data_IF_818208864383
#
_entry.id   IF_818208864383
#
_cell.length_a   1.000
_cell.length_b   1.000
_cell.length_c   1.000
_cell.angle_alpha   90.00
_cell.angle_beta   90.00
_cell.angle_gamma   90.00
#
_symmetry.space_group_name_H-M   'P 1'
#
loop_
_entity.id
_entity.type
_entity.pdbx_description
1 polymer ?
#
# COMPACT_ATOMS: atom_id res chain seq x y z
N UNK A 1 -1.65 -3.99 23.99
CA UNK A 1 -2.00 -3.14 22.78
C UNK A 1 -1.95 -4.07 21.58
N UNK A 2 -2.73 -2.88 20.86
CA UNK A 2 -3.06 -4.18 19.45
C UNK A 2 -2.23 -3.75 18.57
N UNK A 3 -1.41 -4.73 18.30
CA UNK A 3 -0.38 -4.82 17.14
C UNK A 3 -0.58 -5.04 15.99
N UNK A 4 -1.00 -4.11 15.32
CA UNK A 4 -1.16 -4.45 13.52
C UNK A 4 -0.10 -5.19 13.06
N UNK A 5 -0.56 -6.10 12.43
CA UNK A 5 0.26 -6.77 11.09
C UNK A 5 0.74 -5.99 9.93
N UNK A 6 1.64 -5.79 9.41
CA UNK A 6 2.58 -4.93 8.76
C UNK A 6 3.15 -5.78 7.51
N UNK A 7 2.12 -5.23 6.63
CA UNK A 7 2.55 -5.25 4.71
C UNK A 7 3.34 -4.53 4.23
N UNK A 8 4.27 -5.07 3.17
CA UNK A 8 4.60 -3.90 2.33
C UNK A 8 4.33 -4.14 0.87
N UNK A 9 3.54 -3.54 0.62
CA UNK A 9 3.18 -3.56 -1.38
C UNK A 9 4.16 -2.52 -1.73
N UNK A 10 5.30 -3.18 -3.05
CA UNK A 10 5.42 -3.03 -3.63
C UNK A 10 4.37 -2.60 -5.63
N UNK A 11 4.16 -1.47 -5.59
CA UNK A 11 3.71 -0.89 -6.28
C UNK A 11 4.59 -0.13 -7.79
N UNK A 12 3.63 -0.22 -9.02
CA UNK A 12 4.31 0.67 -10.16
C UNK A 12 3.62 2.04 -9.68
N UNK A 13 4.27 2.72 -10.69
CA UNK A 13 3.57 4.44 -10.91
C UNK A 13 4.28 4.71 -12.47
N UNK A 14 3.08 4.36 -12.99
CA UNK A 14 3.32 4.66 -14.25
C UNK A 14 2.67 5.07 -15.64
N UNK A 15 2.57 4.75 -16.88
CA UNK A 15 1.77 5.52 -17.70
C UNK A 15 1.30 7.17 -17.20
N UNK A 16 0.11 7.21 -17.60
CA UNK A 16 -0.38 8.82 -16.41
C UNK A 16 -0.67 8.83 -15.30
N UNK A 17 -0.06 7.65 -15.01
CA UNK A 17 -0.62 7.86 -13.69
C UNK A 17 1.19 8.79 -12.86
N UNK A 18 2.26 8.32 -13.74
CA UNK A 18 3.39 8.74 -13.02
C UNK A 18 3.38 10.46 -12.46
N UNK A 19 2.29 10.88 -13.39
CA UNK A 19 2.04 12.43 -13.51
C UNK A 19 1.48 12.82 -11.77
N UNK A 20 0.92 11.74 -10.82
CA UNK A 20 0.42 12.28 -9.79
C UNK A 20 1.07 12.69 -8.83
N UNK A 21 0.29 13.60 -8.08
CA UNK A 21 1.30 13.99 -6.69
C UNK A 21 0.95 12.99 -5.87
N UNK A 22 2.65 13.36 -5.12
CA UNK A 22 2.58 12.07 -4.04
C UNK A 22 1.15 12.04 -2.95
N UNK A 23 0.43 13.10 -3.16
CA UNK A 23 -0.74 13.30 -2.16
C UNK A 23 -1.94 12.73 -3.05
N UNK A 24 -1.77 12.51 -4.34
CA UNK A 24 -2.61 11.88 -4.97
C UNK A 24 -2.59 9.81 -5.10
N UNK A 25 -1.36 10.07 -4.80
CA UNK A 25 -0.84 8.75 -5.18
C UNK A 25 -1.81 7.88 -3.17
N UNK A 26 -1.29 8.40 -2.44
CA UNK A 26 -1.48 8.15 -0.91
C UNK A 26 -2.97 8.19 -0.87
N UNK A 27 -3.77 8.71 -1.71
CA UNK A 27 -5.27 8.70 -2.02
C UNK A 27 -5.54 7.61 -2.58
N UNK A 28 -5.25 7.34 -3.62
CA UNK A 28 -5.19 6.54 -4.78
C UNK A 28 -5.00 5.05 -3.73
N UNK A 29 -4.05 4.77 -3.42
CA UNK A 29 -3.82 3.50 -2.64
C UNK A 29 -4.68 2.99 -1.18
N UNK A 30 -4.84 4.38 -0.54
CA UNK A 30 -5.77 4.51 0.62
C UNK A 30 -6.99 4.16 0.06
N UNK A 31 -7.78 4.38 -0.98
CA UNK A 31 -8.94 4.33 -1.95
C UNK A 31 -9.08 2.25 -2.08
N UNK A 32 -7.77 2.36 -2.84
CA UNK A 32 -7.71 0.68 -3.16
C UNK A 32 -7.84 -0.39 -2.05
N UNK A 33 -7.73 0.14 -0.93
CA UNK A 33 -7.17 -0.65 0.28
C UNK A 33 -9.27 -0.56 0.85
N UNK A 34 -10.19 0.17 0.82
CA UNK A 34 -11.02 0.18 1.62
C UNK A 34 -12.18 -0.42 0.58
N UNK A 35 -11.71 -0.23 -1.01
CA UNK A 35 -12.47 -1.09 -2.04
C UNK A 35 -11.78 -2.71 -1.55
N UNK A 36 -10.75 -2.98 -1.06
CA UNK A 36 -10.57 -4.48 -1.51
C UNK A 36 -10.95 -4.78 0.05
N UNK A 37 -11.77 -3.97 0.77
CA UNK A 37 -12.28 -4.51 2.53
C UNK A 37 -11.11 -5.00 2.78
N UNK A 38 -9.98 -4.57 2.74
CA UNK A 38 -9.12 -5.32 3.92
C UNK A 38 -8.88 -4.95 5.22
N UNK A 39 -8.51 -5.50 6.12
CA UNK A 39 -8.99 -5.01 7.96
C UNK A 39 -8.21 -3.97 7.97
N UNK A 40 -7.89 -2.84 7.31
CA UNK A 40 -6.92 -2.05 7.90
C UNK A 40 -7.18 -1.07 9.20
N UNK A 41 -5.38 -1.11 9.79
CA UNK A 41 -5.76 -0.06 11.07
C UNK A 41 -5.52 1.03 11.13
N UNK A 42 -6.14 2.00 11.90
CA UNK A 42 -6.67 3.51 11.67
C UNK A 42 -5.47 4.12 12.95
N UNK A 43 -5.19 5.55 13.11
CA UNK A 43 -4.53 5.65 13.45
C UNK A 43 -5.17 6.64 15.14
N UNK A 44 -4.49 6.70 16.45
CA UNK A 44 -5.78 7.84 16.87
C UNK A 44 -5.65 8.81 16.95
N UNK A 45 -6.25 9.81 17.83
CA UNK A 45 -6.52 11.11 17.36
C UNK A 45 -8.05 11.70 17.41
N UNK A 46 -7.79 12.93 16.68
CA UNK A 46 -9.10 13.48 16.44
C UNK A 46 -9.23 13.54 15.32
N UNK A 47 -8.47 13.20 14.50
CA UNK A 47 -8.50 12.53 12.64
C UNK A 47 -7.85 11.20 12.37
N UNK A 48 -8.88 10.23 12.49
CA UNK A 48 -8.23 8.91 12.51
C UNK A 48 -8.05 8.67 11.09
N UNK A 49 -7.17 8.12 10.50
CA UNK A 49 -6.60 7.73 8.87
C UNK A 49 -6.13 6.22 9.25
N UNK A 50 -6.03 5.89 8.51
CA UNK A 50 -5.35 4.47 7.60
C UNK A 50 -3.83 5.00 7.80
N UNK A 51 -3.26 3.57 8.99
CA UNK A 51 -2.47 3.56 9.01
C UNK A 51 -1.34 2.87 8.26
N UNK A 52 -0.71 4.14 7.02
CA UNK A 52 -0.19 3.44 5.97
C UNK A 52 1.11 4.60 5.62
N UNK A 53 1.99 3.91 5.63
CA UNK A 53 3.65 4.28 5.79
C UNK A 53 4.02 4.41 4.44
N UNK A 54 4.88 5.51 3.61
CA UNK A 54 5.10 5.55 2.29
C UNK A 54 6.41 5.85 2.34
N UNK A 55 6.91 5.06 1.35
CA UNK A 55 8.83 5.33 0.96
C UNK A 55 8.94 6.86 -0.01
N UNK A 56 9.97 7.13 -0.34
CA UNK A 56 10.03 8.23 -0.87
C UNK A 56 9.55 8.99 -1.56
N UNK A 57 8.94 9.93 -1.70
CA UNK A 57 8.35 10.32 -2.64
C UNK A 57 9.04 10.58 -4.31
N UNK A 58 8.71 9.94 -5.49
CA UNK A 58 9.38 10.63 -6.80
C UNK A 58 8.53 11.75 -7.24
N UNK A 59 9.60 12.77 -7.29
CA UNK A 59 9.14 13.81 -8.41
C UNK A 59 8.28 13.43 -9.50
N UNK A 60 6.90 14.45 -9.54
CA UNK A 60 6.33 14.32 -10.84
C UNK A 60 7.07 14.07 -12.04
N UNK A 61 5.85 13.55 -12.56
CA UNK A 61 6.62 12.87 -14.21
C UNK A 61 7.57 12.03 -13.85
N UNK A 62 8.20 11.46 -12.92
CA UNK A 62 9.31 10.22 -13.11
C UNK A 62 8.22 8.83 -12.45
N UNK A 63 8.44 8.20 -13.53
CA UNK A 63 8.11 6.51 -13.85
C UNK A 63 8.71 5.77 -12.36
N UNK A 64 8.27 5.35 -11.77
CA UNK A 64 8.53 4.48 -10.85
C UNK A 64 8.41 3.01 -10.83
N UNK A 65 9.04 2.14 -10.75
CA UNK A 65 8.24 0.72 -11.32
C UNK A 65 8.43 0.16 -9.55
N UNK A 66 8.97 0.56 -8.66
CA UNK A 66 9.61 -0.06 -7.27
C UNK A 66 9.47 1.03 -5.97
N UNK A 67 7.92 1.34 -6.36
CA UNK A 67 7.92 2.39 -5.16
C UNK A 67 7.15 1.20 -4.38
N UNK A 68 6.56 1.75 -3.17
CA UNK A 68 6.09 0.48 -1.67
C UNK A 68 5.36 1.46 -0.68
N UNK A 69 4.53 0.91 0.03
CA UNK A 69 3.52 1.39 0.75
C UNK A 69 4.05 0.57 1.97
N UNK A 70 3.60 0.91 3.64
CA UNK A 70 3.83 -0.44 4.30
C UNK A 70 2.33 -0.39 5.02
N UNK A 71 1.42 -1.14 4.96
CA UNK A 71 -0.19 -0.73 5.65
C UNK A 71 -0.46 -1.80 6.86
N UNK A 72 -0.60 -1.38 7.64
CA UNK A 72 -1.21 -1.76 8.89
C UNK A 72 -2.43 -2.82 9.02
N UNK A 73 -2.34 -3.80 8.71
CA UNK A 73 -3.78 -4.41 9.50
C UNK A 73 -4.09 -5.00 10.55
N UNK A 74 -5.38 -4.64 10.80
CA UNK A 74 -5.77 -5.09 12.48
C UNK A 74 -5.84 -6.41 12.74
N UNK A 75 -6.05 -7.30 11.51
CA UNK A 75 -5.37 -9.15 11.70
C UNK A 75 -4.85 -9.28 10.44
N UNK A 76 -3.83 -11.08 10.89
CA UNK A 76 -3.12 -11.28 9.38
C UNK A 76 -4.09 -11.40 8.47
N UNK A 77 -3.79 -11.18 7.43
CA UNK A 77 -3.95 -12.00 5.74
C UNK A 77 -2.82 -12.23 5.26
N UNK A 78 -2.60 -13.22 4.51
CA UNK A 78 -1.36 -13.55 3.44
C UNK A 78 -1.25 -12.57 2.62
N UNK A 79 0.16 -12.58 2.40
CA UNK A 79 0.48 -11.53 1.61
C UNK A 79 -0.31 -11.62 0.15
N UNK A 80 -0.32 -13.14 -0.25
CA UNK A 80 -0.73 -13.11 -1.99
C UNK A 80 -2.25 -13.20 -1.82
N UNK A 81 -2.94 -13.07 -1.02
CA UNK A 81 -4.41 -12.89 -1.10
C UNK A 81 -4.51 -11.17 -0.89
N UNK A 82 -3.88 -10.39 -0.21
CA UNK A 82 -3.87 -8.98 0.03
C UNK A 82 -3.58 -8.94 -1.47
N UNK A 83 -2.23 -8.96 -2.46
CA UNK A 83 -1.86 -8.41 -2.85
C UNK A 83 -3.09 -8.91 -4.30
N UNK A 84 -3.51 -10.18 -3.72
CA UNK A 84 -4.41 -10.06 -5.23
C UNK A 84 -6.36 -9.65 -5.02
N UNK A 85 -6.22 -8.86 -4.03
CA UNK A 85 -7.50 -7.92 -3.55
C UNK A 85 -6.99 -6.47 -4.12
N UNK A 86 -6.11 -6.43 -3.73
CA UNK A 86 -5.92 -5.03 -4.19
C UNK A 86 -5.40 -5.08 -5.53
N UNK A 87 -4.81 -6.08 -6.52
CA UNK A 87 -4.78 -5.80 -7.40
C UNK A 87 -6.11 -5.59 -8.11
N UNK A 88 -7.30 -6.51 -7.97
CA UNK A 88 -8.71 -6.46 -8.31
C UNK A 88 -9.24 -4.74 -8.34
N UNK A 89 -9.21 -3.83 -7.39
CA UNK A 89 -9.21 -2.84 -7.20
C UNK A 89 -8.40 -1.63 -7.86
N UNK A 90 -7.02 -1.67 -8.16
CA UNK A 90 -6.31 -0.61 -8.44
C UNK A 90 -6.09 -0.55 -9.93
N UNK A 91 -5.88 0.74 -10.04
CA UNK A 91 -5.53 1.13 -12.02
C UNK A 91 -3.87 0.08 -12.24
N UNK A 92 -4.18 0.14 -13.30
CA UNK A 92 -3.33 -1.19 -13.65
C UNK A 92 -1.83 -0.91 -13.66
N UNK A 93 -1.70 1.27 -13.53
CA UNK A 93 -0.58 1.85 -13.55
C UNK A 93 -0.25 2.24 -12.27
N UNK A 94 -0.97 1.65 -11.03
CA UNK A 94 -0.62 1.75 -9.73
C UNK A 94 -0.66 0.21 -9.06
N UNK A 95 -1.25 -0.44 -10.02
CA UNK A 95 -0.90 -2.42 -9.23
C UNK A 95 -0.32 -2.46 -8.49
N UNK A 96 0.11 -3.16 -7.51
CA UNK A 96 0.50 -4.09 -6.68
C UNK A 96 2.22 -5.26 -8.04
N UNK A 97 2.82 -4.94 -7.44
CA UNK A 97 3.63 -5.94 -8.23
C UNK A 97 3.83 -6.99 -7.25
N UNK A 98 4.22 -6.74 -5.90
CA UNK A 98 4.54 -7.88 -4.86
C UNK A 98 3.98 -6.99 -3.70
N UNK A 99 3.34 -8.34 -2.75
CA UNK A 99 3.33 -8.03 -1.25
C UNK A 99 4.08 -8.98 0.02
N UNK A 100 4.61 -8.11 0.86
CA UNK A 100 5.54 -9.13 1.34
C UNK A 100 4.71 -8.64 3.08
N UNK A 101 5.10 -9.96 3.94
CA UNK A 101 4.72 -9.30 5.59
C UNK A 101 5.89 -9.13 5.79
N UNK A 102 5.82 -8.12 6.91
CA UNK A 102 7.57 -7.57 7.94
C UNK A 102 7.54 -8.53 8.95
N UNK A 103 8.15 -9.42 9.10
CA UNK A 103 9.08 -9.89 10.41
C UNK A 103 10.33 -9.47 10.66
N UNK A 104 9.85 -9.12 11.93
CA UNK A 104 11.14 -8.80 12.74
C UNK A 104 12.28 -7.37 11.88
N UNK A 105 11.44 -7.03 11.78
CA UNK A 105 12.47 -5.83 10.76
C UNK A 105 12.55 -5.67 9.15
N UNK A 106 12.48 -7.32 9.15
CA UNK A 106 12.67 -7.79 7.33
C UNK A 106 11.61 -8.27 6.84
N UNK A 107 11.61 -7.48 5.42
CA UNK A 107 10.14 -7.97 4.30
C UNK A 107 10.27 -9.12 3.91
N UNK A 108 9.41 -9.56 4.06
CA UNK A 108 9.66 -11.12 2.89
C UNK A 108 8.32 -10.87 1.62
N UNK A 109 8.72 -11.01 0.59
CA UNK A 109 7.86 -10.33 -0.52
C UNK A 109 6.97 -12.03 -1.38
N UNK A 110 6.31 -11.53 -1.45
CA UNK A 110 5.95 -12.29 -2.02
C UNK A 110 4.94 -11.94 -3.56
N UNK A 111 5.12 -12.40 -4.52
CA UNK A 111 4.60 -12.25 -5.66
C UNK A 111 4.14 -12.45 -6.41
#
# INVERSE_FOLDING_TARGET
MAEGFRLRVCHRKSGRLRFLSHLEVVRACERAARRAALPYAVSQGFTPRMRMSFGPALPVGTAGEREYYDLTLTRYLPAAEVCASLTAVTAEDLAPLQCGAEVGGKTTLAG
#
